data_IF_882666266933
#
_entry.id   IF_882666266933
#
_cell.length_a   1.000
_cell.length_b   1.000
_cell.length_c   1.000
_cell.angle_alpha   90.00
_cell.angle_beta   90.00
_cell.angle_gamma   90.00
#
_symmetry.space_group_name_H-M   'P 1'
#
loop_
_entity.id
_entity.type
_entity.pdbx_description
1 polymer ?
#
# COMPACT_ATOMS: atom_id res chain seq x y z
N UNK A 1 5.50 11.58 17.31
CA UNK A 1 6.38 13.04 17.33
C UNK A 1 7.38 12.53 15.55
N UNK A 2 7.25 13.32 14.86
CA UNK A 2 7.74 13.22 13.65
C UNK A 2 9.41 13.15 13.46
N UNK A 3 10.21 12.57 12.70
CA UNK A 3 11.37 12.12 12.72
C UNK A 3 11.93 13.33 11.68
N UNK A 4 12.96 13.75 11.78
CA UNK A 4 13.66 14.27 11.02
C UNK A 4 14.17 13.54 9.68
N UNK A 5 13.61 13.75 8.57
CA UNK A 5 14.20 13.20 7.34
C UNK A 5 15.18 13.91 6.65
N UNK A 6 15.69 12.99 5.53
CA UNK A 6 16.69 12.94 4.96
C UNK A 6 16.85 12.45 3.61
N UNK A 7 17.25 13.69 2.67
CA UNK A 7 17.60 12.94 1.47
C UNK A 7 18.37 11.16 0.87
N UNK A 8 17.89 10.40 1.07
CA UNK A 8 18.51 9.04 0.84
C UNK A 8 17.83 7.70 2.44
N UNK A 9 16.79 8.26 3.17
CA UNK A 9 16.42 7.63 4.24
C UNK A 9 15.82 6.53 3.60
N UNK A 10 15.89 6.00 4.64
CA UNK A 10 14.88 4.64 4.30
C UNK A 10 13.53 4.38 4.82
N UNK A 11 12.44 4.78 5.01
CA UNK A 11 10.81 4.82 5.88
C UNK A 11 11.47 3.07 6.73
N UNK A 12 10.73 3.08 8.05
CA UNK A 12 10.58 1.64 8.16
C UNK A 12 9.57 0.68 7.08
N UNK A 13 10.25 -0.41 6.88
CA UNK A 13 9.41 -1.56 6.38
C UNK A 13 8.33 -1.44 6.80
N UNK A 14 7.34 -1.76 5.98
CA UNK A 14 5.74 -2.65 7.02
C UNK A 14 5.39 -3.89 5.93
N UNK A 15 5.66 -5.10 6.73
CA UNK A 15 5.03 -6.56 6.29
C UNK A 15 3.90 -6.80 7.02
N UNK A 16 2.93 -7.27 5.96
CA UNK A 16 1.57 -7.58 6.44
C UNK A 16 1.05 -8.82 5.21
N UNK A 17 0.43 -9.47 6.49
CA UNK A 17 0.29 -10.83 5.57
C UNK A 17 -1.34 -10.61 5.41
N UNK A 18 -2.32 -10.21 4.57
CA UNK A 18 -3.46 -10.58 4.43
C UNK A 18 -4.66 -11.37 4.82
N UNK A 19 -5.21 -11.93 5.70
CA UNK A 19 -5.71 -13.69 5.65
C UNK A 19 -6.99 -13.69 4.55
N UNK A 20 -7.11 -14.76 4.84
CA UNK A 20 -7.97 -15.28 3.91
C UNK A 20 -9.49 -14.55 3.62
N UNK A 21 -9.75 -14.02 5.01
CA UNK A 21 -11.26 -13.17 4.92
C UNK A 21 -10.91 -12.00 4.76
N UNK A 22 -9.93 -11.32 4.52
CA UNK A 22 -9.75 -10.41 4.42
C UNK A 22 -10.78 -9.30 3.41
N UNK A 23 -10.41 -9.79 2.36
CA UNK A 23 -11.37 -9.48 1.23
C UNK A 23 -13.07 -9.27 1.67
N UNK A 24 -13.36 -10.07 2.29
CA UNK A 24 -14.67 -10.41 2.49
C UNK A 24 -15.03 -9.33 3.62
N UNK A 25 -14.07 -9.13 4.62
CA UNK A 25 -14.52 -7.80 5.52
C UNK A 25 -14.70 -6.69 4.72
N UNK A 26 -13.46 -6.61 3.87
CA UNK A 26 -13.12 -5.05 3.01
C UNK A 26 -13.89 -4.63 2.07
N UNK A 27 -15.07 -6.10 1.94
CA UNK A 27 -15.96 -5.84 0.84
C UNK A 27 -17.04 -4.99 1.71
N UNK A 28 -17.23 -5.50 2.55
CA UNK A 28 -18.42 -4.74 3.37
C UNK A 28 -18.41 -3.89 3.96
N UNK A 29 -16.80 -3.54 4.41
CA UNK A 29 -16.56 -1.89 5.00
C UNK A 29 -16.59 -0.71 3.54
N UNK A 30 -15.93 -1.17 2.43
CA UNK A 30 -15.88 -0.57 1.33
C UNK A 30 -17.67 -0.48 -0.17
N UNK A 31 -18.36 -1.58 0.56
CA UNK A 31 -19.27 -1.40 -0.14
C UNK A 31 -18.59 -2.02 -1.81
N UNK A 32 -17.21 -2.72 -2.23
CA UNK A 32 -16.74 -3.37 -3.43
C UNK A 32 -17.21 -5.47 -2.90
N UNK A 33 -18.36 -5.38 -3.26
CA UNK A 33 -18.55 -6.74 -3.76
C UNK A 33 -18.14 -7.36 -4.95
N UNK A 34 -17.61 -6.78 -5.94
CA UNK A 34 -17.00 -7.18 -7.05
C UNK A 34 -16.60 -8.59 -7.02
N UNK A 35 -16.98 -9.58 -7.60
CA UNK A 35 -17.10 -11.08 -7.23
C UNK A 35 -15.42 -11.36 -7.34
N UNK A 36 -14.37 -10.69 -8.10
CA UNK A 36 -13.44 -11.10 -8.21
C UNK A 36 -12.61 -10.66 -6.67
N UNK A 37 -13.30 -10.39 -5.94
CA UNK A 37 -12.83 -10.22 -4.52
C UNK A 37 -13.31 -11.56 -3.65
N UNK A 38 -14.52 -11.32 -3.82
CA UNK A 38 -15.17 -12.75 -2.75
C UNK A 38 -15.51 -14.06 -3.03
N UNK A 39 -15.14 -14.63 -4.64
CA UNK A 39 -15.27 -15.84 -5.25
C UNK A 39 -14.35 -16.30 -5.71
N UNK A 40 -13.84 -17.24 -5.55
CA UNK A 40 -12.77 -18.12 -5.77
C UNK A 40 -13.17 -18.90 -7.31
N UNK A 41 -13.86 -19.14 -7.41
CA UNK A 41 -14.41 -19.99 -8.78
C UNK A 41 -14.47 -19.02 -9.82
N UNK A 42 -15.33 -17.86 -9.16
CA UNK A 42 -15.48 -16.68 -10.66
C UNK A 42 -14.28 -16.16 -10.97
N UNK A 43 -13.45 -15.56 -9.93
CA UNK A 43 -12.05 -14.97 -10.30
C UNK A 43 -11.32 -16.36 -11.03
N UNK A 44 -11.44 -17.49 -11.08
CA UNK A 44 -10.31 -18.23 -12.26
C UNK A 44 -11.21 -18.44 -12.60
N UNK A 45 -12.57 -18.44 -13.23
CA UNK A 45 -13.22 -18.18 -14.67
C UNK A 45 -13.01 -17.03 -15.57
N UNK A 46 -12.49 -15.57 -14.91
CA UNK A 46 -11.95 -14.44 -15.80
C UNK A 46 -10.50 -14.65 -15.80
N UNK A 47 -9.70 -15.76 -15.60
CA UNK A 47 -8.74 -15.65 -15.66
C UNK A 47 -7.51 -15.24 -14.69
N UNK A 48 -8.02 -15.61 -13.27
CA UNK A 48 -7.26 -14.88 -12.01
C UNK A 48 -6.99 -15.85 -11.53
N UNK A 49 -6.10 -16.08 -10.85
CA UNK A 49 -5.72 -17.24 -9.58
C UNK A 49 -6.02 -17.53 -8.79
N UNK A 50 -7.32 -17.09 -8.02
CA UNK A 50 -8.42 -16.83 -7.14
C UNK A 50 -8.79 -15.37 -6.98
N UNK A 51 -8.98 -15.47 -6.00
CA UNK A 51 -9.41 -14.01 -4.82
C UNK A 51 -8.59 -13.12 -5.06
N UNK A 52 -8.65 -11.94 -5.56
CA UNK A 52 -7.28 -10.71 -5.60
C UNK A 52 -7.97 -9.97 -4.60
N UNK A 53 -6.84 -9.25 -3.94
CA UNK A 53 -7.02 -7.81 -2.75
C UNK A 53 -7.93 -6.84 -3.62
N UNK A 54 -8.41 -6.23 -3.11
CA UNK A 54 -9.08 -4.58 -3.66
C UNK A 54 -7.59 -4.14 -3.34
N UNK A 55 -7.26 -3.24 -4.50
CA UNK A 55 -6.12 -2.53 -4.88
C UNK A 55 -6.25 -0.66 -3.86
N UNK A 56 -7.16 -1.19 -3.31
CA UNK A 56 -7.15 0.29 -2.57
C UNK A 56 -7.13 -0.18 -0.93
N UNK A 57 -7.08 -1.27 -0.84
CA UNK A 57 -6.93 -1.54 0.30
C UNK A 57 -5.02 -1.61 0.21
N UNK A 58 -4.66 -2.09 -0.67
CA UNK A 58 -3.09 -2.49 -0.91
C UNK A 58 -2.37 -1.04 -0.94
N UNK A 59 -3.70 -0.27 -1.19
CA UNK A 59 -3.18 1.67 -1.41
C UNK A 59 -3.28 1.90 -0.29
N UNK A 60 -3.75 1.49 0.83
CA UNK A 60 -3.90 1.97 2.08
C UNK A 60 -2.95 1.63 2.97
N UNK A 61 -2.15 0.55 2.82
CA UNK A 61 -0.94 -0.26 3.73
C UNK A 61 0.31 1.04 3.10
N UNK A 62 0.46 1.23 1.83
CA UNK A 62 1.45 2.39 1.65
C UNK A 62 1.51 3.54 1.79
N UNK A 63 0.10 4.22 2.19
CA UNK A 63 -0.10 5.35 2.92
C UNK A 63 0.20 4.74 4.54
N UNK A 64 -0.16 3.82 4.98
CA UNK A 64 -0.05 3.36 6.50
C UNK A 64 2.23 3.76 6.84
N UNK A 65 2.33 3.31 5.77
CA UNK A 65 3.88 3.10 5.60
C UNK A 65 4.11 4.14 5.90
N UNK A 66 3.52 5.59 5.26
CA UNK A 66 4.11 7.05 5.51
C UNK A 66 3.73 7.73 6.65
N UNK A 67 2.59 7.28 6.69
CA UNK A 67 1.97 7.92 8.45
C UNK A 67 2.63 7.17 9.54
N UNK A 68 2.85 6.05 9.71
CA UNK A 68 3.92 5.48 10.63
C UNK A 68 5.41 6.29 10.65
N UNK A 69 5.73 6.65 9.35
CA UNK A 69 7.17 7.59 9.34
C UNK A 69 7.39 8.69 10.05
N UNK A 70 6.19 9.19 9.38
CA UNK A 70 5.79 10.78 9.65
C UNK A 70 5.35 11.30 10.93
N UNK A 71 4.64 10.66 11.38
CA UNK A 71 4.14 10.57 13.37
C UNK A 71 3.10 10.66 13.49
N UNK A 72 2.27 10.34 12.10
CA UNK A 72 0.61 10.45 12.24
C UNK A 72 -0.12 10.74 10.66
N UNK A 73 -0.99 10.56 10.87
CA UNK A 73 -1.86 10.45 9.48
C UNK A 73 -2.22 12.15 9.08
N UNK A 74 -2.14 12.73 10.48
CA UNK A 74 -1.96 14.42 9.28
C UNK A 74 -0.40 14.94 8.30
N UNK A 75 0.07 13.97 8.82
CA UNK A 75 1.46 14.43 8.11
C UNK A 75 1.24 14.20 6.62
N UNK A 76 0.58 13.00 5.64
CA UNK A 76 0.18 12.99 4.21
C UNK A 76 -0.58 13.86 3.58
N UNK A 77 -0.42 14.72 2.97
CA UNK A 77 -0.50 15.47 2.01
C UNK A 77 -1.21 14.80 0.66
N UNK A 78 -0.24 14.13 0.49
CA UNK A 78 -0.65 13.74 -1.20
C UNK A 78 -0.16 12.09 -1.15
N UNK A 79 -0.80 11.49 -2.28
CA UNK A 79 -0.36 10.17 -2.27
C UNK A 79 -0.90 9.59 -3.69
N UNK A 80 -0.02 9.32 -5.08
CA UNK A 80 -0.36 8.86 -5.72
C UNK A 80 0.88 7.54 -5.83
N UNK A 81 -0.11 6.76 -6.75
CA UNK A 81 0.48 5.31 -6.75
C UNK A 81 -0.10 4.71 -8.38
N UNK A 82 0.73 3.50 -8.99
CA UNK A 82 0.38 3.16 -9.60
C UNK A 82 0.17 1.86 -9.21
N UNK A 83 -1.24 0.83 -9.77
CA UNK A 83 -1.34 -0.38 -9.61
C UNK A 83 -0.87 -1.30 -10.65
N UNK A 84 0.08 -1.97 -10.72
CA UNK A 84 0.88 -2.58 -11.53
C UNK A 84 0.53 -4.44 -11.17
N UNK A 85 0.43 -4.68 -10.29
CA UNK A 85 -0.03 -6.63 -10.10
C UNK A 85 -1.15 -6.33 -8.71
N UNK A 86 -1.60 -7.98 -9.15
CA UNK A 86 -2.85 -8.42 -8.47
C UNK A 86 -2.40 -8.77 -6.97
N UNK A 87 -2.24 -8.53 -5.96
CA UNK A 87 -1.95 -8.88 -4.57
C UNK A 87 -3.44 -10.56 -4.35
N UNK A 88 -2.47 -11.51 -3.30
CA UNK A 88 -3.84 -12.05 -3.56
C UNK A 88 -3.73 -12.30 -1.52
N UNK A 89 -4.70 -12.98 -0.76
CA UNK A 89 -4.53 -13.23 0.04
C UNK A 89 -3.46 -14.55 0.77
N UNK A 90 -3.03 -14.28 1.83
CA UNK A 90 -2.59 -14.87 2.46
C UNK A 90 -1.07 -14.81 2.46
N UNK A 91 -0.15 -13.81 1.04
CA UNK A 91 0.84 -14.00 1.23
C UNK A 91 1.53 -12.46 1.82
N UNK A 92 2.96 -12.80 2.09
CA UNK A 92 3.48 -11.28 3.01
C UNK A 92 3.29 -10.18 1.56
N UNK A 93 2.83 -9.37 2.10
CA UNK A 93 3.08 -8.13 1.35
C UNK A 93 4.74 -6.91 1.80
N UNK A 94 5.37 -6.55 1.17
CA UNK A 94 6.19 -5.61 1.70
C UNK A 94 6.12 -4.15 1.18
N UNK A 95 5.83 -3.44 2.16
CA UNK A 95 5.89 -1.73 1.63
C UNK A 95 7.11 -1.45 2.29
N UNK A 96 8.00 -0.87 1.40
CA UNK A 96 9.31 0.46 1.51
C UNK A 96 8.89 1.34 0.92
N UNK A 97 9.97 1.88 1.23
CA UNK A 97 10.25 3.62 0.66
C UNK A 97 11.43 4.42 1.01
N UNK A 98 11.85 5.23 -0.03
CA UNK A 98 13.12 5.67 0.81
C UNK A 98 12.74 7.78 0.00
N UNK A 99 12.86 8.06 1.04
CA UNK A 99 13.31 9.61 0.88
C UNK A 99 13.76 10.32 -0.40
N UNK A 100 13.21 11.22 -1.28
CA UNK A 100 14.02 11.28 -2.54
C UNK A 100 14.69 12.86 -2.23
N UNK A 101 13.64 13.30 -1.60
CA UNK A 101 14.22 15.32 -1.55
C UNK A 101 13.18 15.68 0.09
N UNK A 102 13.83 16.68 0.42
CA UNK A 102 12.82 17.72 1.54
C UNK A 102 13.35 18.85 1.46
N UNK A 103 12.17 20.00 0.69
CA UNK A 103 11.85 20.97 0.61
C UNK A 103 10.98 21.34 1.48
N UNK A 104 11.69 23.17 1.99
CA UNK A 104 10.32 23.46 2.89
C UNK A 104 9.49 22.63 3.97
N UNK A 105 10.14 21.96 4.60
CA UNK A 105 9.63 20.54 5.86
C UNK A 105 8.60 20.14 5.18
N UNK A 106 8.33 19.59 3.82
CA UNK A 106 7.74 18.55 2.84
C UNK A 106 8.92 17.55 2.72
N UNK A 107 8.58 16.18 2.83
CA UNK A 107 9.38 15.68 2.47
C UNK A 107 8.70 14.33 1.43
N UNK A 108 9.27 14.04 0.13
CA UNK A 108 8.69 13.80 -1.30
C UNK A 108 9.30 12.70 -0.63
N UNK A 109 8.22 10.97 -0.28
CA UNK A 109 9.19 9.65 -0.16
C UNK A 109 8.59 8.51 -1.41
N UNK A 110 9.39 8.11 -1.99
CA UNK A 110 9.09 7.11 -2.92
C UNK A 110 8.73 5.64 -2.45
N UNK A 111 7.87 5.28 -2.98
CA UNK A 111 7.60 3.96 -2.13
C UNK A 111 7.35 2.65 -3.18
N UNK A 112 7.09 1.57 -2.92
CA UNK A 112 6.80 0.69 -3.52
C UNK A 112 6.15 -0.81 -2.54
N UNK A 113 4.67 -1.49 -3.11
CA UNK A 113 4.24 -2.87 -2.43
C UNK A 113 4.75 -4.05 -3.19
N UNK A 114 5.25 -4.78 -2.65
CA UNK A 114 5.40 -6.19 -3.11
C UNK A 114 4.81 -7.24 -2.59
N UNK A 115 4.87 -8.39 -3.66
CA UNK A 115 4.12 -9.93 -3.21
C UNK A 115 4.87 -10.72 -4.31
N UNK A 116 5.49 -11.84 -3.20
CA UNK A 116 5.91 -12.89 -3.96
C UNK A 116 6.97 -12.40 -5.33
N UNK A 117 8.14 -11.54 -4.98
CA UNK A 117 9.23 -11.18 -5.78
C UNK A 117 8.57 -9.75 -6.54
N UNK A 118 7.10 -9.42 -6.68
CA UNK A 118 6.83 -9.08 -7.81
C UNK A 118 6.36 -6.93 -7.03
N UNK A 119 6.27 -6.32 -7.84
CA UNK A 119 5.67 -4.93 -7.23
C UNK A 119 4.19 -5.16 -7.78
N UNK A 120 3.21 -4.67 -6.88
CA UNK A 120 1.74 -4.75 -6.96
C UNK A 120 1.29 -3.22 -6.82
N UNK A 121 2.13 -2.42 -6.55
CA UNK A 121 2.10 -0.78 -6.61
C UNK A 121 3.93 -0.70 -6.69
N UNK A 122 3.79 0.41 -7.92
CA UNK A 122 4.97 0.73 -8.15
C UNK A 122 4.39 2.33 -7.95
N UNK A 123 5.96 2.67 -8.23
CA UNK A 123 5.88 4.84 -8.33
C UNK A 123 5.07 4.95 -7.42
N UNK A 124 4.75 4.70 -6.01
CA UNK A 124 4.03 5.26 -5.26
C UNK A 124 4.92 6.88 -5.19
N UNK A 125 4.46 7.95 -5.09
CA UNK A 125 4.51 9.50 -4.22
C UNK A 125 4.27 9.63 -3.37
N UNK A 126 4.69 10.19 -2.25
CA UNK A 126 4.03 10.96 -0.80
C UNK A 126 4.32 11.77 -0.83
N UNK A 127 3.37 12.72 -0.56
CA UNK A 127 4.46 14.21 0.10
C UNK A 127 3.65 14.19 1.77
N UNK A 128 4.66 14.43 2.14
CA UNK A 128 4.61 14.48 3.89
C UNK A 128 5.34 15.71 4.56
N UNK A 129 4.10 16.23 5.45
CA UNK A 129 4.12 17.73 5.95
C UNK A 129 5.18 16.95 7.28
N UNK A 130 6.27 17.74 7.02
CA UNK A 130 7.27 17.63 8.66
C UNK A 130 7.10 18.68 9.62
N UNK A 131 7.59 18.43 10.63
CA UNK A 131 6.93 19.18 11.94
C UNK A 131 8.46 20.59 12.04
#
# INVERSE_FOLDING_TARGET
>A
MSQAMQPGDEIPTIKITPDKYLTVRYAGASGDFNPIHIDDDFARRVGLPGKILHGLWTMAQVARAQTEAAGGPHALKRLHVTFRGMGVPEHEITVTGTVDRVDDGVAIVHAVAEQDGRAIIRNAEAELQLE
#
